data_IF_778986839418
#
_entry.id   IF_778986839418
#
_cell.length_a   1.000
_cell.length_b   1.000
_cell.length_c   1.000
_cell.angle_alpha   90.00
_cell.angle_beta   90.00
_cell.angle_gamma   90.00
#
_symmetry.space_group_name_H-M   'P 1'
#
loop_
_entity.id
_entity.type
_entity.pdbx_description
1 polymer ?
#
# COMPACT_ATOMS: atom_id res chain seq x y z
N UNK A 1 -6.77 5.66 12.11
CA UNK A 1 -5.39 7.00 11.99
C UNK A 1 -5.57 7.13 9.83
N UNK A 2 -5.39 8.31 10.01
CA UNK A 2 -5.02 8.31 8.70
C UNK A 2 -3.81 8.07 7.93
N UNK A 3 -3.74 7.11 6.96
CA UNK A 3 -2.66 6.62 5.93
C UNK A 3 -2.01 7.64 4.96
N UNK A 4 -1.55 7.84 4.44
CA UNK A 4 -0.87 8.33 3.30
C UNK A 4 0.21 7.37 2.68
N UNK A 5 -0.13 7.26 1.46
CA UNK A 5 0.57 5.89 0.82
C UNK A 5 0.90 6.57 -0.69
N UNK A 6 2.13 6.54 -0.76
CA UNK A 6 2.98 6.75 -1.96
C UNK A 6 2.59 5.42 -3.11
N UNK A 7 2.47 5.05 -3.97
CA UNK A 7 2.03 4.44 -5.03
C UNK A 7 3.32 4.61 -6.38
N UNK A 8 3.84 2.91 -6.36
CA UNK A 8 4.80 3.20 -7.47
C UNK A 8 4.46 2.38 -8.54
N UNK A 9 5.01 2.68 -9.49
CA UNK A 9 4.89 1.35 -10.77
C UNK A 9 3.44 1.58 -11.30
N UNK A 10 3.07 -0.04 -11.59
CA UNK A 10 1.88 -0.34 -11.78
C UNK A 10 1.33 0.15 -10.83
N UNK A 11 0.85 0.07 -9.69
CA UNK A 11 0.08 0.33 -8.67
C UNK A 11 -0.50 2.46 -8.88
N UNK A 12 0.61 3.05 -9.90
CA UNK A 12 0.59 4.44 -10.03
C UNK A 12 -1.15 4.76 -10.67
N UNK A 13 -1.15 3.19 -11.63
CA UNK A 13 -2.29 3.33 -12.17
C UNK A 13 -3.74 3.36 -11.85
N UNK A 14 -3.99 2.76 -10.41
CA UNK A 14 -5.09 2.90 -9.45
C UNK A 14 -5.28 3.87 -9.43
N UNK A 15 -4.39 5.04 -8.92
CA UNK A 15 -5.04 6.32 -8.28
C UNK A 15 -3.96 7.56 -9.40
N UNK A 16 -5.17 8.25 -9.59
CA UNK A 16 -4.33 9.70 -11.04
C UNK A 16 -2.96 10.27 -10.08
N UNK A 17 -3.43 10.52 -8.45
CA UNK A 17 -2.79 11.07 -8.10
C UNK A 17 -0.96 10.26 -7.93
N UNK A 18 -1.10 9.62 -7.82
CA UNK A 18 0.25 8.19 -7.69
C UNK A 18 0.28 8.12 -5.80
N UNK A 19 -1.02 8.26 -5.29
CA UNK A 19 -1.05 8.62 -3.99
C UNK A 19 -2.69 8.35 -3.14
N UNK A 20 -2.96 7.35 -2.29
CA UNK A 20 -3.57 6.80 -1.80
C UNK A 20 -3.67 7.46 -0.18
N UNK A 21 -5.02 8.43 0.05
CA UNK A 21 -5.12 8.70 1.45
C UNK A 21 -6.22 8.02 1.73
N UNK A 22 -6.09 6.99 2.94
CA UNK A 22 -6.93 5.59 3.56
C UNK A 22 -6.96 6.23 4.98
N UNK A 23 -8.59 6.44 5.55
CA UNK A 23 -9.03 6.36 6.79
C UNK A 23 -9.19 5.14 7.47
N UNK A 24 -7.77 4.16 8.09
CA UNK A 24 -8.30 2.88 8.65
C UNK A 24 -7.56 2.65 10.12
N UNK A 25 -8.15 2.08 10.70
CA UNK A 25 -7.86 1.17 12.10
C UNK A 25 -7.00 0.15 11.72
N UNK A 26 -5.74 -0.03 11.50
CA UNK A 26 -4.75 -0.81 11.29
C UNK A 26 -3.08 -0.44 12.64
N UNK A 27 -2.80 -1.97 13.26
CA UNK A 27 -1.86 -1.70 14.20
C UNK A 27 -1.00 -2.21 13.54
N UNK A 28 -0.55 -3.00 12.45
CA UNK A 28 0.60 -3.66 11.64
C UNK A 28 0.27 -3.44 10.18
N UNK A 29 1.46 -4.06 9.20
CA UNK A 29 1.29 -3.95 7.73
C UNK A 29 0.40 -4.72 7.62
N UNK A 30 0.15 -5.99 7.84
CA UNK A 30 -0.95 -6.77 7.57
C UNK A 30 -2.24 -6.06 7.46
N UNK A 31 -2.51 -5.74 8.95
CA UNK A 31 -4.32 -5.05 8.87
C UNK A 31 -4.00 -3.83 7.76
N UNK A 32 -2.90 -3.18 7.79
CA UNK A 32 -2.95 -2.49 6.52
C UNK A 32 -3.24 -2.99 5.23
N UNK A 33 -3.00 -3.53 4.91
CA UNK A 33 -2.93 -4.13 3.21
C UNK A 33 -4.22 -4.88 3.38
N UNK A 34 -4.72 -5.28 4.55
CA UNK A 34 -6.12 -6.19 4.17
C UNK A 34 -7.09 -4.57 4.39
N UNK A 35 -7.15 -3.45 4.63
CA UNK A 35 -7.68 -2.38 5.05
C UNK A 35 -7.59 -1.71 3.21
N UNK A 36 -6.38 -1.81 2.72
CA UNK A 36 -6.73 -1.10 1.44
C UNK A 36 -6.94 -1.91 0.39
N UNK A 37 -7.01 -3.31 0.22
CA UNK A 37 -7.41 -3.97 -0.25
C UNK A 37 -9.11 -3.76 -0.44
N UNK A 38 -9.74 -3.91 0.67
CA UNK A 38 -11.06 -4.04 0.77
C UNK A 38 -11.40 -2.61 0.03
N UNK A 39 -10.62 -1.11 0.26
CA UNK A 39 -10.97 -0.15 -0.38
C UNK A 39 -10.64 -0.26 -2.03
N UNK A 40 -9.81 -1.01 -2.34
CA UNK A 40 -9.36 -1.31 -3.83
C UNK A 40 -10.22 -1.95 -4.54
N UNK A 41 -11.12 -2.99 -3.89
CA UNK A 41 -12.13 -3.96 -4.55
C UNK A 41 -13.58 -2.85 -5.60
N UNK A 42 -13.55 -1.76 -4.73
CA UNK A 42 -14.59 -0.75 -5.53
C UNK A 42 -13.89 0.04 -6.41
N UNK A 43 -12.72 0.54 -6.11
CA UNK A 43 -11.99 1.79 -6.48
C UNK A 43 -11.14 1.46 -7.31
N UNK A 44 -10.64 0.38 -7.71
CA UNK A 44 -9.12 -0.29 -8.35
C UNK A 44 -9.29 -0.99 -9.71
N UNK A 45 -8.63 -1.23 -10.54
CA UNK A 45 -8.94 -2.21 -11.26
C UNK A 45 -8.09 -3.44 -11.09
N UNK A 46 -9.19 -4.50 -11.99
CA UNK A 46 -8.41 -5.75 -11.36
C UNK A 46 -6.80 -6.30 -11.51
N UNK A 47 -5.88 -5.68 -12.35
CA UNK A 47 -4.78 -6.18 -12.13
C UNK A 47 -3.71 -5.27 -11.46
N UNK A 48 -4.03 -4.08 -10.71
CA UNK A 48 -3.72 -3.38 -9.96
C UNK A 48 -4.23 -4.22 -8.35
N UNK A 49 -5.46 -4.55 -7.83
CA UNK A 49 -5.55 -5.38 -7.00
C UNK A 49 -4.53 -6.66 -7.36
N UNK A 50 -4.66 -7.42 -7.95
CA UNK A 50 -3.43 -8.71 -8.35
C UNK A 50 -2.20 -8.12 -7.83
N UNK A 51 -2.02 -7.06 -7.68
CA UNK A 51 -0.73 -6.39 -7.64
C UNK A 51 -0.27 -6.30 -6.07
N UNK A 52 -1.47 -5.36 -5.66
CA UNK A 52 -1.14 -5.62 -4.04
C UNK A 52 -0.58 -6.79 -2.84
N UNK A 53 -1.63 -8.13 -3.24
CA UNK A 53 -1.14 -8.91 -3.04
C UNK A 53 0.79 -8.80 -2.72
N UNK A 54 1.06 -9.06 -3.89
CA UNK A 54 2.52 -9.27 -3.96
C UNK A 54 3.57 -7.46 -3.64
N UNK A 55 3.01 -6.68 -3.32
CA UNK A 55 3.55 -5.39 -2.95
C UNK A 55 4.51 -5.58 -1.67
N UNK A 56 5.34 -4.86 -1.61
CA UNK A 56 5.95 -4.38 -0.36
C UNK A 56 5.78 -2.84 0.28
N UNK A 57 5.46 -3.07 1.42
CA UNK A 57 5.29 -1.85 2.31
C UNK A 57 6.88 -1.30 2.78
N UNK A 58 6.28 0.44 2.41
CA UNK A 58 8.20 0.73 2.84
C UNK A 58 7.87 1.89 3.56
N UNK A 59 8.79 2.30 4.63
CA UNK A 59 8.55 3.47 5.35
C UNK A 59 9.70 4.53 4.26
N UNK A 60 10.88 5.51 5.22
CA UNK A 60 11.66 6.16 4.57
C UNK A 60 12.66 5.35 4.59
N UNK A 61 12.92 4.39 5.82
CA UNK A 61 14.38 3.98 5.95
C UNK A 61 14.38 2.26 5.33
N UNK A 62 13.12 1.81 5.78
CA UNK A 62 13.53 0.36 5.21
C UNK A 62 11.84 -0.21 4.45
N UNK A 63 12.23 -1.52 3.99
CA UNK A 63 11.04 -2.45 3.54
C UNK A 63 10.18 -3.24 5.29
N UNK A 64 8.83 -2.50 5.07
CA UNK A 64 8.35 -3.41 6.35
C UNK A 64 7.50 -4.47 6.02
N UNK A 65 7.86 -6.00 6.61
CA UNK A 65 7.39 -7.10 6.59
C UNK A 65 5.62 -7.21 7.71
N UNK A 66 4.83 -7.90 7.47
CA UNK A 66 3.71 -7.79 7.33
C UNK A 66 3.54 -7.56 9.20
N UNK A 67 4.04 -8.19 10.32
CA UNK A 67 3.78 -8.56 11.32
C UNK A 67 4.71 -7.17 11.99
N UNK A 68 5.25 -6.08 11.24
CA UNK A 68 5.73 -4.82 12.07
C UNK A 68 4.46 -4.10 12.19
N UNK A 69 4.66 -3.40 12.85
CA UNK A 69 4.20 -1.96 13.15
C UNK A 69 3.64 -0.84 11.78
N UNK A 70 2.05 -0.19 11.98
CA UNK A 70 2.79 0.84 10.60
C UNK A 70 3.58 1.91 11.37
N UNK A 71 4.45 2.72 10.59
CA UNK A 71 4.38 3.71 11.02
C UNK A 71 3.44 4.55 11.58
N UNK A 72 4.08 5.12 12.45
CA UNK A 72 3.20 6.50 13.87
C UNK A 72 2.82 7.93 13.03
N UNK A 73 3.49 7.82 12.11
CA UNK A 73 3.25 9.59 11.15
C UNK A 73 2.14 9.13 9.80
N UNK A 74 1.66 7.46 9.62
CA UNK A 74 0.81 6.76 8.79
C UNK A 74 1.65 7.29 7.60
N UNK A 75 2.55 7.44 7.18
CA UNK A 75 3.51 8.00 5.93
C UNK A 75 4.08 6.34 5.58
N UNK A 76 3.91 5.86 4.39
CA UNK A 76 3.97 4.58 3.95
C UNK A 76 4.68 4.62 2.25
N UNK A 77 5.22 3.91 1.17
CA UNK A 77 5.09 3.87 0.30
C UNK A 77 4.43 2.06 -0.10
N UNK A 78 3.97 1.97 -1.21
CA UNK A 78 3.76 0.61 -1.85
C UNK A 78 4.44 0.72 -3.21
N UNK A 79 5.41 -0.53 -3.02
CA UNK A 79 6.06 -1.06 -4.15
C UNK A 79 5.62 -2.36 -4.86
N UNK A 80 5.39 -2.31 -5.72
CA UNK A 80 5.03 -3.36 -6.65
C UNK A 80 6.20 -4.11 -7.13
N UNK A 81 5.82 -5.61 -7.06
CA UNK A 81 7.84 -6.23 -7.48
C UNK A 81 8.12 -5.77 -8.93
N UNK A 82 9.09 -5.27 -8.77
CA UNK A 82 10.00 -4.99 -9.51
C UNK A 82 10.35 -6.76 -10.80
N UNK A 83 10.10 -6.17 -11.73
CA UNK A 83 10.94 -7.33 -12.94
C UNK A 83 12.03 -7.06 -13.22
N UNK A 84 13.35 -6.87 -12.04
CA UNK A 84 14.50 -6.93 -12.30
C UNK A 84 15.24 -8.04 -12.55
N UNK A 85 15.66 -7.87 -14.49
CA UNK A 85 16.44 -9.42 -14.33
C UNK A 85 17.93 -8.61 -14.14
#
# INVERSE_FOLDING_TARGET
>A
MRFDIQLFGALREAEPSGRLVLDADAADIATLRAAIAAHAESAWPVAARALLARSAFASEHSILRDAEPVPGDGRLALLPPVSGG
#
